data_IF_511124594409
#
_entry.id   IF_511124594409
#
_cell.length_a   1.000
_cell.length_b   1.000
_cell.length_c   1.000
_cell.angle_alpha   90.00
_cell.angle_beta   90.00
_cell.angle_gamma   90.00
#
_symmetry.space_group_name_H-M   'P 1'
#
loop_
_entity.id
_entity.type
_entity.pdbx_description
1 polymer ?
#
# COMPACT_ATOMS: atom_id res chain seq x y z
N UNK A 1 -38.43 -18.30 39.21
CA UNK A 1 -37.46 -18.28 38.32
C UNK A 1 -36.37 -17.41 37.82
N UNK A 2 -34.82 -18.13 37.53
CA UNK A 2 -33.85 -17.70 36.96
C UNK A 2 -33.82 -17.25 35.55
N UNK A 3 -33.39 -15.58 35.20
CA UNK A 3 -33.77 -15.67 33.79
C UNK A 3 -32.33 -16.78 33.07
N UNK A 4 -32.93 -16.92 32.41
CA UNK A 4 -32.09 -17.97 31.33
C UNK A 4 -31.27 -17.00 30.71
N UNK A 5 -29.93 -17.44 30.46
CA UNK A 5 -29.01 -16.80 30.07
C UNK A 5 -28.68 -17.25 28.55
N UNK A 6 -29.02 -15.81 27.91
CA UNK A 6 -28.77 -16.12 26.44
C UNK A 6 -27.68 -16.80 25.96
N UNK A 7 -27.37 -17.37 25.25
CA UNK A 7 -26.53 -17.94 24.19
C UNK A 7 -26.03 -17.02 23.29
N UNK A 8 -25.55 -15.69 23.76
CA UNK A 8 -24.93 -14.34 22.63
C UNK A 8 -23.37 -15.62 21.88
N UNK A 9 -23.77 -15.33 20.60
CA UNK A 9 -22.06 -15.76 19.83
C UNK A 9 -21.47 -14.68 19.60
N UNK A 10 -19.69 -14.68 19.99
CA UNK A 10 -18.34 -14.09 19.88
C UNK A 10 -17.78 -14.24 18.59
N UNK A 11 -17.57 -13.31 17.44
CA UNK A 11 -16.38 -13.46 17.12
C UNK A 11 -15.33 -12.59 17.37
N UNK A 12 -14.25 -13.09 16.99
CA UNK A 12 -12.85 -12.06 16.98
C UNK A 12 -12.18 -12.03 15.94
N UNK A 13 -12.40 -11.21 15.14
CA UNK A 13 -11.67 -10.94 13.56
C UNK A 13 -10.37 -10.07 13.39
N UNK A 14 -9.21 -11.06 13.60
CA UNK A 14 -7.96 -10.39 13.05
C UNK A 14 -7.59 -10.34 11.86
N UNK A 15 -6.72 -9.74 11.59
CA UNK A 15 -6.09 -8.89 10.52
C UNK A 15 -4.61 -9.06 10.49
N UNK A 16 -3.30 -10.11 9.65
CA UNK A 16 -2.25 -10.23 9.44
C UNK A 16 -1.73 -9.29 8.08
N UNK A 17 -0.60 -8.56 8.25
CA UNK A 17 -0.28 -8.69 6.71
C UNK A 17 1.08 -8.72 6.17
N UNK A 18 1.73 -8.99 5.53
CA UNK A 18 2.66 -9.27 4.59
C UNK A 18 3.56 -7.98 3.65
N UNK A 19 4.89 -7.46 3.90
CA UNK A 19 5.04 -6.72 3.91
C UNK A 19 6.59 -6.45 2.70
N UNK A 20 6.38 -6.30 1.68
CA UNK A 20 7.43 -6.11 0.42
C UNK A 20 7.91 -4.63 0.19
N UNK A 21 9.27 -5.21 -0.15
CA UNK A 21 9.97 -3.99 -1.16
C UNK A 21 10.48 -3.92 -2.43
N UNK A 22 10.12 -3.57 -3.55
CA UNK A 22 10.64 -3.33 -4.83
C UNK A 22 11.42 -2.11 -5.50
N UNK A 23 12.37 -2.17 -6.10
CA UNK A 23 12.82 -1.39 -6.83
C UNK A 23 13.12 -1.05 -7.96
N UNK A 24 13.02 -0.19 -8.76
CA UNK A 24 12.68 -0.25 -10.22
C UNK A 24 13.67 0.88 -10.90
N UNK A 25 15.01 0.71 -11.31
CA UNK A 25 15.76 1.41 -11.84
C UNK A 25 15.50 1.72 -13.49
N UNK A 26 15.33 2.52 -13.65
CA UNK A 26 15.41 3.27 -15.19
C UNK A 26 16.73 3.71 -15.08
N UNK A 27 17.26 3.19 -16.34
CA UNK A 27 18.40 3.56 -16.75
C UNK A 27 18.90 3.87 -18.02
N UNK A 28 19.10 5.51 -19.02
CA UNK A 28 18.68 6.02 -20.13
C UNK A 28 17.43 6.34 -20.39
N UNK A 29 16.73 6.93 -19.17
CA UNK A 29 15.32 7.53 -18.98
C UNK A 29 14.96 8.58 -20.82
N UNK A 30 16.04 9.31 -21.12
CA UNK A 30 15.47 9.92 -22.45
C UNK A 30 15.29 9.73 -23.46
N UNK A 31 16.45 8.37 -23.91
CA UNK A 31 15.94 6.82 -24.88
C UNK A 31 15.05 6.17 -24.74
N UNK A 32 14.73 5.84 -23.50
CA UNK A 32 13.34 5.16 -22.93
C UNK A 32 12.36 6.18 -23.59
N UNK A 33 12.20 7.43 -22.67
CA UNK A 33 11.08 8.40 -23.17
C UNK A 33 10.85 8.87 -24.40
N UNK A 34 12.20 8.92 -25.25
CA UNK A 34 11.61 8.67 -27.08
C UNK A 34 11.61 7.50 -27.91
N UNK A 35 11.60 6.47 -27.20
CA UNK A 35 11.53 5.43 -27.82
C UNK A 35 9.93 4.73 -27.69
N UNK A 36 9.41 5.15 -26.27
CA UNK A 36 8.40 4.80 -25.61
C UNK A 36 7.14 6.17 -25.82
N UNK A 37 8.18 7.09 -27.62
CA UNK A 37 7.22 8.42 -27.36
C UNK A 37 5.63 8.94 -27.24
N UNK A 38 5.20 7.67 -27.31
CA UNK A 38 3.63 7.98 -27.13
C UNK A 38 2.82 7.49 -25.22
N UNK A 39 1.68 8.67 -24.81
CA UNK A 39 1.23 8.47 -23.52
C UNK A 39 0.61 6.99 -23.34
N UNK A 40 0.59 6.56 -22.12
CA UNK A 40 -0.02 4.81 -22.41
C UNK A 40 1.18 3.72 -22.47
N UNK A 41 2.79 4.02 -22.81
CA UNK A 41 3.74 3.59 -23.48
C UNK A 41 4.46 3.27 -22.02
N UNK A 42 4.97 1.72 -21.57
CA UNK A 42 5.61 1.69 -20.24
C UNK A 42 7.08 1.15 -20.68
N UNK A 43 7.11 0.94 -19.20
CA UNK A 43 8.42 -0.06 -18.49
C UNK A 43 7.85 -1.00 -17.61
N UNK A 44 7.98 -2.14 -17.82
CA UNK A 44 7.98 -3.03 -16.67
C UNK A 44 8.97 -3.99 -16.09
N UNK A 45 9.02 -3.73 -14.38
CA UNK A 45 9.83 -4.17 -13.43
C UNK A 45 10.09 -5.56 -14.02
N UNK A 46 11.10 -6.24 -13.55
CA UNK A 46 11.12 -7.30 -12.92
C UNK A 46 9.71 -7.92 -11.79
N UNK A 47 9.61 -9.15 -11.63
CA UNK A 47 8.54 -9.47 -10.75
C UNK A 47 8.40 -10.03 -10.10
N UNK A 48 7.77 -9.78 -8.62
CA UNK A 48 8.45 -10.10 -7.36
C UNK A 48 6.96 -10.43 -6.72
N UNK A 49 7.49 -11.19 -5.73
CA UNK A 49 6.25 -11.83 -4.78
C UNK A 49 6.37 -11.41 -3.47
N UNK A 50 4.70 -11.03 -2.61
CA UNK A 50 4.45 -10.52 -1.27
C UNK A 50 3.11 -11.20 -1.32
N UNK A 51 3.21 -11.94 -0.65
CA UNK A 51 2.12 -12.21 0.17
C UNK A 51 1.36 -13.66 -0.58
N UNK A 52 2.37 -14.07 -1.56
CA UNK A 52 1.90 -15.18 -2.46
C UNK A 52 1.47 -14.61 -3.58
N UNK A 53 1.28 -13.35 -3.98
CA UNK A 53 0.50 -13.10 -5.30
C UNK A 53 2.15 -12.63 -5.64
N UNK A 54 2.35 -11.99 -7.35
CA UNK A 54 3.23 -12.12 -8.25
C UNK A 54 2.94 -10.36 -8.40
N UNK A 55 3.81 -9.47 -8.46
CA UNK A 55 3.94 -8.16 -8.62
C UNK A 55 4.80 -7.78 -9.55
N UNK A 56 4.22 -6.65 -10.27
CA UNK A 56 5.36 -5.51 -11.18
C UNK A 56 5.10 -4.30 -11.15
N UNK A 57 5.97 -3.57 -11.30
CA UNK A 57 6.12 -2.21 -11.31
C UNK A 57 5.61 -1.64 -12.50
N UNK A 58 4.80 -0.63 -13.33
CA UNK A 58 4.65 -0.42 -14.56
C UNK A 58 5.05 1.42 -14.15
N UNK A 59 5.93 1.52 -14.76
CA UNK A 59 6.56 3.14 -14.95
C UNK A 59 6.54 3.46 -16.74
N UNK A 60 6.04 4.94 -16.67
CA UNK A 60 4.90 5.43 -17.92
C UNK A 60 5.94 6.71 -17.85
N UNK A 61 7.24 6.67 -18.36
CA UNK A 61 8.11 8.07 -18.93
C UNK A 61 7.29 9.12 -19.11
N UNK A 62 6.31 8.75 -20.56
CA UNK A 62 5.74 9.86 -20.89
C UNK A 62 3.74 10.25 -20.41
N UNK A 63 3.78 9.74 -19.46
CA UNK A 63 2.86 9.53 -18.61
C UNK A 63 1.53 8.54 -19.05
N UNK A 64 0.44 7.78 -18.34
CA UNK A 64 -0.05 6.82 -18.91
C UNK A 64 -1.23 7.18 -19.37
N UNK A 65 -2.07 8.00 -18.95
CA UNK A 65 -3.42 9.21 -19.42
C UNK A 65 -3.04 10.55 -19.23
N UNK A 66 -2.16 10.90 -18.49
CA UNK A 66 -1.91 12.56 -18.24
C UNK A 66 -0.72 12.86 -18.93
N UNK A 67 -0.43 13.63 -20.16
CA UNK A 67 0.81 13.80 -20.87
C UNK A 67 1.22 15.02 -19.51
N UNK A 68 2.45 15.01 -19.61
CA UNK A 68 3.44 16.20 -19.15
C UNK A 68 4.26 15.57 -17.25
N UNK A 69 3.49 14.15 -17.16
CA UNK A 69 3.74 13.77 -16.12
C UNK A 69 4.37 12.45 -16.45
N UNK A 70 5.77 12.24 -15.32
CA UNK A 70 5.64 10.58 -15.20
C UNK A 70 4.94 9.80 -14.59
N UNK A 71 4.33 8.73 -14.93
CA UNK A 71 3.52 7.87 -14.26
C UNK A 71 3.58 6.36 -13.60
N UNK A 72 3.38 5.74 -12.42
CA UNK A 72 3.27 4.75 -11.75
C UNK A 72 2.44 3.97 -11.58
N UNK A 73 2.79 2.40 -11.69
CA UNK A 73 1.68 1.54 -11.44
C UNK A 73 2.11 0.40 -10.68
N UNK A 74 1.38 -0.23 -10.19
CA UNK A 74 1.55 -1.64 -10.12
C UNK A 74 0.48 -2.82 -10.41
N UNK A 75 1.13 -3.74 -10.72
CA UNK A 75 0.47 -4.78 -11.52
C UNK A 75 0.44 -5.98 -10.95
N UNK A 76 -1.15 -6.21 -10.82
CA UNK A 76 -1.01 -7.76 -9.91
C UNK A 76 -1.42 -9.17 -11.08
N UNK A 77 -0.38 -10.00 -10.87
CA UNK A 77 -0.55 -10.87 -12.05
C UNK A 77 -0.93 -12.40 -12.17
N UNK A 78 -1.94 -13.01 -12.61
CA UNK A 78 -2.29 -14.33 -13.05
C UNK A 78 -1.68 -15.09 -12.22
N UNK A 79 -2.02 -15.63 -11.56
CA UNK A 79 -1.30 -16.99 -10.93
C UNK A 79 -2.19 -18.10 -11.85
N UNK A 80 -0.73 -18.71 -12.21
CA UNK A 80 -0.58 -19.67 -13.24
C UNK A 80 -1.51 -21.12 -12.98
N UNK A 81 -1.18 -21.50 -11.77
CA UNK A 81 -1.14 -23.00 -10.94
C UNK A 81 -3.08 -23.05 -11.40
N UNK A 82 -3.09 -24.43 -11.81
CA UNK A 82 -4.42 -24.96 -12.75
C UNK A 82 -5.45 -25.29 -10.93
N UNK A 83 -5.15 -24.98 -9.56
CA UNK A 83 -5.37 -25.50 -8.28
C UNK A 83 -6.14 -24.35 -7.89
N UNK A 84 -6.28 -22.87 -8.13
CA UNK A 84 -6.30 -21.74 -7.63
C UNK A 84 -7.34 -21.75 -7.18
N UNK A 85 -7.90 -21.19 -5.76
CA UNK A 85 -8.56 -20.74 -5.26
C UNK A 85 -9.10 -19.27 -5.43
N UNK A 86 -10.42 -19.10 -5.90
CA UNK A 86 -10.63 -17.83 -6.47
C UNK A 86 -10.14 -16.74 -5.85
N UNK A 87 -9.76 -16.99 -4.31
CA UNK A 87 -9.48 -15.71 -3.57
C UNK A 87 -7.86 -15.66 -3.95
N UNK A 88 -7.21 -16.17 -4.39
CA UNK A 88 -6.04 -15.88 -4.97
C UNK A 88 -5.85 -15.00 -5.90
N UNK A 89 -7.08 -14.84 -6.63
CA UNK A 89 -7.38 -13.63 -7.64
C UNK A 89 -7.27 -12.43 -7.39
N UNK A 90 -7.88 -11.77 -6.20
CA UNK A 90 -7.62 -10.85 -5.63
C UNK A 90 -6.83 -10.45 -4.29
N UNK A 91 -6.39 -9.40 -3.92
CA UNK A 91 -5.11 -8.88 -3.13
C UNK A 91 -5.47 -7.18 -2.58
N UNK A 92 -5.73 -7.51 -1.48
CA UNK A 92 -5.80 -5.61 -0.64
C UNK A 92 -4.53 -5.47 -0.34
N UNK A 93 -4.27 -4.45 -0.77
CA UNK A 93 -3.16 -3.58 -0.64
C UNK A 93 -2.65 -2.14 -0.06
N UNK A 94 -2.35 -2.00 0.44
CA UNK A 94 -1.42 -0.55 0.45
C UNK A 94 -0.06 -0.67 0.04
N UNK A 95 0.31 0.82 -1.29
CA UNK A 95 1.05 0.62 -1.63
C UNK A 95 2.05 1.94 -1.32
N UNK A 96 3.04 2.33 -1.47
CA UNK A 96 3.22 3.63 -1.36
C UNK A 96 4.79 3.52 -2.40
N UNK A 97 4.43 5.00 -3.74
CA UNK A 97 5.44 4.73 -4.62
C UNK A 97 6.95 6.23 -4.00
N UNK A 98 7.42 5.88 -3.91
CA UNK A 98 8.85 7.03 -3.53
C UNK A 98 9.74 7.14 -4.88
N UNK A 99 10.33 8.03 -5.02
CA UNK A 99 11.67 8.56 -5.82
C UNK A 99 12.57 8.34 -5.08
N UNK A 100 13.94 7.39 -5.46
CA UNK A 100 14.73 7.36 -4.66
C UNK A 100 15.99 8.47 -4.72
N UNK A 101 16.19 8.92 -3.48
CA UNK A 101 17.71 9.82 -3.76
C UNK A 101 18.91 9.64 -4.51
N UNK A 102 19.39 10.07 -5.25
CA UNK A 102 21.07 9.80 -5.34
C UNK A 102 22.02 10.82 -5.06
N UNK A 103 22.05 10.07 -3.86
CA UNK A 103 23.28 10.76 -3.15
C UNK A 103 24.16 11.39 -3.42
N UNK A 104 24.46 12.49 -3.94
CA UNK A 104 26.27 13.00 -3.83
C UNK A 104 26.90 12.44 -2.53
N UNK A 105 27.63 11.70 -2.81
CA UNK A 105 29.14 11.73 -1.41
C UNK A 105 29.30 12.78 -1.21
N UNK A 106 29.10 13.04 0.28
CA UNK A 106 29.81 13.97 0.96
C UNK A 106 28.96 14.96 0.93
N UNK A 107 27.44 15.93 0.70
CA UNK A 107 26.70 16.79 1.03
C UNK A 107 25.72 16.13 1.43
N UNK A 108 25.40 16.73 3.18
CA UNK A 108 24.49 16.80 3.46
C UNK A 108 23.69 18.01 3.51
N UNK A 109 22.69 17.96 2.16
CA UNK A 109 22.25 18.62 1.77
C UNK A 109 20.90 18.98 2.77
N UNK A 110 19.96 19.97 2.47
CA UNK A 110 18.64 20.01 3.20
C UNK A 110 17.83 18.94 2.60
N UNK A 111 17.21 17.82 3.36
CA UNK A 111 16.25 16.80 2.91
C UNK A 111 15.32 17.13 2.30
N UNK A 112 14.96 17.60 0.65
CA UNK A 112 13.61 18.07 0.67
C UNK A 112 12.36 17.07 1.28
N UNK A 113 11.27 17.42 1.00
CA UNK A 113 10.52 16.55 1.55
C UNK A 113 10.45 14.87 0.45
N UNK A 114 10.46 14.09 0.76
CA UNK A 114 10.55 12.96 0.14
C UNK A 114 9.86 12.68 -1.42
N UNK A 115 10.12 12.79 -2.27
CA UNK A 115 9.04 12.80 -3.19
C UNK A 115 8.23 11.17 -3.02
N UNK A 116 6.81 10.90 -2.45
CA UNK A 116 6.07 9.88 -2.24
C UNK A 116 4.71 10.01 -2.54
N UNK A 117 4.05 8.99 -2.68
CA UNK A 117 2.71 9.06 -2.64
C UNK A 117 2.13 7.33 -2.44
N UNK A 118 0.83 7.35 -1.37
CA UNK A 118 0.62 5.94 -0.97
C UNK A 118 -0.83 6.08 -1.46
N UNK A 119 -0.92 4.69 -1.63
CA UNK A 119 -2.36 4.37 -1.94
C UNK A 119 -3.03 2.97 -1.36
N UNK A 120 -4.49 2.63 -0.76
CA UNK A 120 -4.87 1.53 -0.59
C UNK A 120 -5.87 1.10 -1.40
N UNK A 121 -5.42 0.13 -1.79
CA UNK A 121 -6.82 -0.42 -3.13
C UNK A 121 -7.08 -2.64 -2.96
N UNK A 122 -8.10 -2.31 -3.58
CA UNK A 122 -8.01 -4.17 -4.31
C UNK A 122 -7.95 -4.33 -5.49
N UNK A 123 -6.92 -5.04 -5.50
CA UNK A 123 -6.21 -5.81 -6.86
C UNK A 123 -7.07 -6.47 -7.33
N UNK A 124 -7.43 -6.79 -8.30
CA UNK A 124 -7.37 -7.99 -9.02
C UNK A 124 -6.40 -8.59 -10.07
N UNK A 125 -6.52 -9.74 -10.15
CA UNK A 125 -5.44 -10.39 -11.88
C UNK A 125 -6.21 -9.37 -12.72
N UNK A 126 -4.92 -9.30 -13.43
CA UNK A 126 -4.59 -8.27 -14.37
C UNK A 126 -4.55 -6.81 -14.45
N UNK A 127 -5.39 -6.34 -13.04
CA UNK A 127 -5.60 -5.05 -13.09
C UNK A 127 -4.27 -4.61 -12.53
N UNK A 128 -4.50 -2.92 -12.99
CA UNK A 128 -3.26 -1.91 -13.04
C UNK A 128 -3.59 -0.82 -11.91
N UNK A 129 -3.31 -0.59 -11.10
CA UNK A 129 -3.64 0.61 -10.05
C UNK A 129 -2.35 1.76 -9.98
N UNK A 130 -2.57 2.46 -9.59
CA UNK A 130 -1.01 3.93 -9.42
C UNK A 130 -1.43 5.03 -9.78
N UNK A 131 -0.69 5.63 -9.84
CA UNK A 131 -0.34 7.40 -10.15
C UNK A 131 -0.33 7.69 -11.31
N UNK A 132 -1.45 8.37 -12.48
CA UNK A 132 -1.54 9.39 -13.42
C UNK A 132 -0.62 10.21 -13.79
N UNK A 133 -0.31 11.03 -12.38
CA UNK A 133 0.60 12.44 -11.78
C UNK A 133 1.27 11.72 -11.00
N UNK A 134 2.16 11.10 -10.89
CA UNK A 134 3.16 10.83 -9.86
C UNK A 134 4.24 11.72 -9.73
N UNK A 135 4.77 12.03 -10.83
CA UNK A 135 5.50 13.68 -10.55
C UNK A 135 5.97 14.49 -12.24
N UNK A 136 5.72 14.83 -11.90
CA UNK A 136 5.67 15.88 -13.19
C UNK A 136 6.90 16.14 -14.18
N UNK A 137 7.08 15.83 -15.17
CA UNK A 137 8.22 15.45 -15.78
C UNK A 137 9.25 16.36 -15.77
N UNK A 138 8.89 17.53 -16.45
CA UNK A 138 9.97 18.38 -15.80
C UNK A 138 11.01 18.97 -14.61
N UNK A 139 10.16 18.61 -13.75
CA UNK A 139 10.42 18.91 -12.02
C UNK A 139 11.32 17.53 -12.06
N UNK A 140 11.38 16.53 -12.13
CA UNK A 140 11.99 15.11 -11.99
C UNK A 140 13.18 15.53 -13.00
N UNK A 141 13.44 16.02 -14.44
CA UNK A 141 14.50 16.37 -15.32
C UNK A 141 15.23 17.30 -14.74
N UNK A 142 14.51 18.21 -13.72
CA UNK A 142 15.58 18.85 -13.25
C UNK A 142 15.96 18.86 -11.40
N UNK A 143 15.59 18.02 -11.24
CA UNK A 143 15.59 17.14 -9.61
C UNK A 143 16.32 16.42 -9.29
N UNK A 144 17.00 16.32 -7.88
CA UNK A 144 18.50 15.52 -7.73
C UNK A 144 17.77 14.02 -7.76
N UNK A 145 16.73 13.28 -7.97
CA UNK A 145 16.52 12.49 -8.32
C UNK A 145 16.89 11.97 -9.36
N UNK A 146 17.08 12.44 -10.52
CA UNK A 146 17.48 12.16 -12.22
C UNK A 146 19.03 12.37 -12.06
N UNK A 147 19.87 11.39 -12.44
CA UNK A 147 21.21 11.70 -12.36
C UNK A 147 21.90 10.69 -13.78
N UNK A 148 22.36 11.16 -14.40
CA UNK A 148 23.27 10.45 -15.54
C UNK A 148 22.40 9.85 -15.98
N UNK A 149 21.09 10.41 -16.50
CA UNK A 149 19.90 10.17 -17.06
C UNK A 149 19.39 8.73 -16.87
N UNK A 150 19.46 8.31 -15.64
CA UNK A 150 18.47 7.19 -14.51
C UNK A 150 18.11 8.00 -13.92
N UNK A 151 16.96 7.30 -13.17
CA UNK A 151 16.18 7.40 -12.05
C UNK A 151 16.12 6.09 -11.06
N UNK A 152 15.46 5.76 -10.35
CA UNK A 152 14.95 5.36 -9.68
C UNK A 152 13.65 5.25 -8.60
N UNK A 153 12.65 4.00 -8.99
CA UNK A 153 11.46 4.21 -8.30
C UNK A 153 11.57 3.07 -6.98
N UNK A 154 11.08 3.40 -5.80
CA UNK A 154 10.52 2.38 -4.92
C UNK A 154 9.29 2.43 -4.76
N UNK A 155 9.04 0.77 -4.21
CA UNK A 155 7.18 0.41 -4.09
C UNK A 155 7.91 -0.20 -3.28
N UNK A 156 7.22 -0.17 -1.89
CA UNK A 156 6.84 -0.56 -0.84
C UNK A 156 5.38 -0.66 -0.50
N UNK A 157 5.19 -2.40 -0.47
CA UNK A 157 3.68 -2.49 -0.64
C UNK A 157 3.60 -3.81 1.35
N UNK A 158 2.64 -3.55 1.46
CA UNK A 158 1.54 -4.14 2.25
C UNK A 158 0.40 -4.86 1.86
N UNK A 159 0.28 -6.40 1.78
CA UNK A 159 -0.82 -7.14 1.48
C UNK A 159 -1.39 -7.82 2.79
N UNK A 160 -2.53 -7.45 2.67
CA UNK A 160 -3.51 -7.94 3.94
C UNK A 160 -3.94 -9.59 3.57
N UNK A 161 -3.61 -10.46 4.44
CA UNK A 161 -3.24 -11.76 4.62
C UNK A 161 -5.17 -11.70 5.51
N UNK A 162 -5.91 -13.49 5.48
CA UNK A 162 -6.98 -13.74 5.49
C UNK A 162 -7.38 -13.54 6.78
N UNK A 163 -8.79 -12.67 6.92
CA UNK A 163 -9.22 -12.75 8.37
C UNK A 163 -9.49 -13.82 9.41
N UNK A 164 -8.58 -14.20 9.97
CA UNK A 164 -8.84 -15.07 11.00
C UNK A 164 -10.40 -14.73 12.10
N UNK A 165 -11.11 -15.54 12.03
CA UNK A 165 -12.42 -15.59 12.61
C UNK A 165 -12.04 -16.48 14.04
N UNK A 166 -11.84 -15.98 14.67
CA UNK A 166 -11.42 -16.96 16.58
C UNK A 166 -13.11 -17.06 16.81
N UNK A 167 -13.96 -17.99 17.19
CA UNK A 167 -14.90 -18.29 17.89
C UNK A 167 -14.75 -18.22 19.19
N UNK A 168 -15.58 -17.75 20.45
CA UNK A 168 -16.50 -18.64 20.73
C UNK A 168 -17.86 -17.50 21.77
N UNK A 169 -19.09 -17.80 22.46
CA UNK A 169 -20.05 -17.19 23.29
C UNK A 169 -19.69 -15.81 23.64
N UNK A 170 -20.52 -14.79 22.73
CA UNK A 170 -20.98 -13.77 23.22
C UNK A 170 -22.02 -13.57 24.25
N UNK A 171 -21.49 -12.49 25.44
CA UNK A 171 -22.57 -12.49 26.79
C UNK A 171 -21.99 -10.88 26.92
N UNK A 172 -22.86 -9.86 27.92
CA UNK A 172 -22.57 -8.93 28.17
C UNK A 172 -21.41 -8.68 29.29
N UNK A 173 -20.94 -9.50 29.84
CA UNK A 173 -19.61 -10.35 29.93
C UNK A 173 -18.20 -9.99 29.14
N UNK A 174 -18.58 -10.45 28.21
CA UNK A 174 -17.95 -10.52 26.82
C UNK A 174 -17.36 -9.50 25.73
N UNK A 175 -18.61 -8.04 26.00
CA UNK A 175 -18.32 -7.25 25.50
C UNK A 175 -17.18 -6.09 26.60
N UNK A 176 -17.15 -6.54 28.13
CA UNK A 176 -16.23 -5.81 28.92
C UNK A 176 -15.05 -6.30 29.03
N UNK A 177 -15.06 -7.82 28.25
CA UNK A 177 -13.89 -9.03 28.11
C UNK A 177 -13.12 -8.62 27.20
N UNK A 178 -14.06 -7.77 25.91
CA UNK A 178 -12.96 -7.45 24.79
C UNK A 178 -12.93 -6.23 25.38
N UNK A 179 -12.80 -5.31 26.07
CA UNK A 179 -12.17 -4.18 26.12
C UNK A 179 -12.88 -3.29 25.58
N UNK A 180 -14.17 -3.19 25.16
CA UNK A 180 -15.15 -2.38 24.05
C UNK A 180 -16.25 -1.68 24.87
N UNK A 181 -15.98 -2.12 26.50
CA UNK A 181 -16.69 -0.91 27.77
C UNK A 181 -15.94 -0.03 27.95
N UNK A 182 -16.55 1.19 28.00
CA UNK A 182 -15.60 2.30 28.54
C UNK A 182 -16.82 2.89 29.73
N UNK A 183 -16.24 3.01 31.03
CA UNK A 183 -17.09 3.39 32.08
C UNK A 183 -16.71 4.28 32.37
N UNK A 184 -16.75 5.49 31.43
CA UNK A 184 -16.34 7.22 31.36
C UNK A 184 -17.71 7.81 31.37
N UNK A 185 -17.52 8.60 32.30
CA UNK A 185 -19.03 9.37 32.14
C UNK A 185 -19.26 10.86 31.49
N UNK A 186 -18.03 11.21 31.32
CA UNK A 186 -17.70 12.39 30.63
C UNK A 186 -17.70 12.71 29.09
N UNK A 187 -18.19 13.56 28.29
CA UNK A 187 -18.13 14.22 27.20
C UNK A 187 -17.23 13.78 26.09
N UNK A 188 -15.82 13.67 26.68
CA UNK A 188 -14.70 13.79 25.65
C UNK A 188 -14.98 12.03 25.73
N UNK A 189 -15.46 11.04 26.28
CA UNK A 189 -15.32 9.59 25.76
C UNK A 189 -15.77 9.69 24.48
N UNK A 190 -17.39 10.03 24.43
CA UNK A 190 -18.20 9.77 23.08
C UNK A 190 -17.35 10.14 21.56
N UNK A 191 -16.80 11.46 21.55
CA UNK A 191 -15.61 11.51 20.83
C UNK A 191 -14.58 10.61 20.05
N UNK A 192 -14.20 10.02 21.46
CA UNK A 192 -13.33 9.12 21.62
C UNK A 192 -13.78 7.47 20.59
N UNK A 193 -14.59 7.32 20.89
CA UNK A 193 -15.36 6.32 20.92
C UNK A 193 -16.31 6.30 18.62
N UNK A 194 -16.80 7.43 18.64
CA UNK A 194 -17.23 7.94 17.37
C UNK A 194 -15.72 7.35 16.64
N UNK A 195 -14.70 7.88 16.95
CA UNK A 195 -13.61 7.82 15.81
C UNK A 195 -12.73 6.35 15.67
N UNK A 196 -13.04 5.66 16.71
CA UNK A 196 -12.43 4.43 16.88
C UNK A 196 -12.66 3.28 15.81
N UNK A 197 -13.99 3.15 15.15
CA UNK A 197 -14.13 1.78 14.49
C UNK A 197 -13.33 2.61 13.02
N UNK A 198 -13.11 4.12 12.69
CA UNK A 198 -12.72 4.25 11.30
C UNK A 198 -11.41 4.07 11.19
N UNK A 199 -10.95 4.81 12.78
CA UNK A 199 -9.65 5.17 12.71
C UNK A 199 -8.72 3.85 13.15
N UNK A 200 -9.08 2.91 14.15
CA UNK A 200 -8.54 1.94 14.23
C UNK A 200 -7.84 1.10 13.23
N UNK A 201 -8.78 0.43 11.64
CA UNK A 201 -7.73 0.14 11.04
C UNK A 201 -7.08 0.87 10.33
N UNK A 202 -7.44 2.20 10.02
CA UNK A 202 -6.18 3.26 9.86
C UNK A 202 -5.27 3.19 10.49
N UNK A 203 -5.21 3.49 11.83
CA UNK A 203 -4.15 3.65 12.81
C UNK A 203 -3.29 2.67 12.53
N UNK A 204 -3.74 1.34 13.21
CA UNK A 204 -3.54 -0.07 13.43
C UNK A 204 -2.35 -0.66 12.46
N UNK A 205 -3.03 0.10 10.88
CA UNK A 205 -1.62 0.19 10.05
C UNK A 205 -0.78 1.17 9.38
N UNK A 206 -1.34 2.13 9.99
CA UNK A 206 -0.39 3.55 10.08
C UNK A 206 0.88 2.94 10.72
N UNK A 207 1.01 2.27 12.00
CA UNK A 207 1.47 2.04 12.88
C UNK A 207 2.34 0.90 12.39
N UNK A 208 1.85 -0.11 11.66
CA UNK A 208 2.89 -1.15 11.28
C UNK A 208 3.72 -0.35 10.21
N UNK A 209 3.08 0.20 8.85
CA UNK A 209 3.87 1.08 8.47
C UNK A 209 4.93 1.62 8.75
N UNK A 210 5.30 2.67 10.00
CA UNK A 210 5.52 3.48 10.41
C UNK A 210 7.04 2.46 10.96
N UNK A 211 6.29 1.66 11.68
CA UNK A 211 7.71 -0.19 12.24
C UNK A 211 8.15 -0.33 10.99
N UNK A 212 8.23 -0.99 10.14
CA UNK A 212 8.50 -1.57 8.88
C UNK A 212 9.30 -0.73 8.16
N UNK A 213 9.08 0.45 8.00
CA UNK A 213 10.22 1.37 6.95
C UNK A 213 10.69 2.53 7.69
N UNK A 214 12.30 2.54 8.91
CA UNK A 214 12.34 3.52 9.62
C UNK A 214 12.77 4.51 8.11
N UNK A 215 12.81 6.12 8.44
CA UNK A 215 12.95 6.96 8.19
C UNK A 215 14.68 7.00 7.87
#
# INVERSE_FOLDING_TARGET
>A
MAPTEEDVTVSTVSTTATTGCHMLKIDGYTRIANMHGMVGNFVESSKFKVAGHTWSILCYPNGRTCPGFVSVSLTLHHITDDDANPRASQAQAEVRFSLVPQHHYGLTLPLGEPHEKRFTRVFYSGVTEGFDRFVVRKELEKSWYLKDDGFAIRCDIAVVNKLVVKEPVVRPADLERLGMVCNCNDDMCTLHHTLSFAQVVKLKFLEFFLGCFPL
#
